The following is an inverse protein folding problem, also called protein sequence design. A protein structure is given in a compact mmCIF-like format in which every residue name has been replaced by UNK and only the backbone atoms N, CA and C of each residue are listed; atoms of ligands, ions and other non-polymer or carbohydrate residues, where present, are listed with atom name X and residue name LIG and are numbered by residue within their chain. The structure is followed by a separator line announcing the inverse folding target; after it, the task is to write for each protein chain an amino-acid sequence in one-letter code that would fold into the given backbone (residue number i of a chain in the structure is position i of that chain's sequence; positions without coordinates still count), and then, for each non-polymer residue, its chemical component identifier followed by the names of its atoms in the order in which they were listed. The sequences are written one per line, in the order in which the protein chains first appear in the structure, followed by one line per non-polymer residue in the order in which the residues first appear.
data_IF_368316113063
#
_entry.id   IF_368316113063
#
_cell.length_a   1.000
_cell.length_b   1.000
_cell.length_c   1.000
_cell.angle_alpha   90.00
_cell.angle_beta   90.00
_cell.angle_gamma   90.00
#
_symmetry.space_group_name_H-M   'P 1'
#
loop_
_entity.id
_entity.type
_entity.pdbx_description
1 polymer ?
#
# COMPACT_ATOMS: atom_id res chain seq x y z
N UNK A 1 1.16 -35.94 -42.48
CA UNK A 1 0.39 -35.59 -41.49
C UNK A 1 1.18 -35.15 -40.29
N UNK A 2 1.00 -33.97 -39.77
CA UNK A 2 1.39 -33.40 -37.99
C UNK A 2 0.05 -32.54 -37.98
N UNK A 3 -0.56 -33.70 -37.26
CA UNK A 3 -2.05 -33.18 -36.59
C UNK A 3 -1.85 -32.75 -35.39
N UNK A 4 -2.76 -31.36 -35.28
CA UNK A 4 -2.92 -31.02 -33.80
C UNK A 4 -2.13 -30.16 -33.59
N UNK A 5 -1.70 -29.23 -33.53
CA UNK A 5 -1.14 -28.00 -32.48
C UNK A 5 -2.70 -27.46 -32.02
N UNK A 6 -3.03 -27.65 -30.96
CA UNK A 6 -4.02 -27.51 -30.11
C UNK A 6 -3.14 -25.84 -29.94
N UNK A 7 -4.59 -24.95 -30.62
CA UNK A 7 -4.37 -23.34 -30.33
C UNK A 7 -4.28 -23.43 -29.00
N UNK A 8 -3.54 -22.88 -28.56
CA UNK A 8 -3.47 -22.50 -27.09
C UNK A 8 -5.42 -21.38 -27.30
N UNK A 9 -5.56 -21.44 -26.18
CA UNK A 9 -6.23 -20.45 -26.55
C UNK A 9 -6.28 -19.07 -26.44
N UNK A 10 -6.60 -18.17 -27.34
CA UNK A 10 -5.98 -16.79 -27.93
C UNK A 10 -5.80 -15.91 -26.36
N UNK A 11 -4.54 -15.60 -26.04
CA UNK A 11 -4.70 -15.21 -24.42
C UNK A 11 -4.74 -13.85 -24.49
N UNK A 12 -5.92 -13.22 -23.50
CA UNK A 12 -6.63 -12.47 -23.59
C UNK A 12 -5.27 -11.25 -23.78
N UNK A 13 -5.70 -10.28 -24.69
CA UNK A 13 -4.73 -9.81 -25.57
C UNK A 13 -4.85 -7.86 -24.39
N UNK A 14 -5.74 -7.88 -23.53
CA UNK A 14 -5.77 -6.80 -22.83
C UNK A 14 -5.96 -7.43 -21.68
N UNK A 15 -5.60 -6.36 -20.36
CA UNK A 15 -5.14 -6.49 -18.85
C UNK A 15 -5.97 -5.41 -18.23
N UNK A 16 -7.40 -5.62 -17.44
CA UNK A 16 -7.77 -4.90 -16.17
C UNK A 16 -6.99 -4.79 -14.71
N UNK A 17 -6.94 -4.28 -14.43
CA UNK A 17 -6.38 -4.43 -12.50
C UNK A 17 -7.25 -3.44 -11.87
N UNK A 18 -7.46 -4.11 -10.86
CA UNK A 18 -8.40 -3.22 -9.69
C UNK A 18 -7.54 -3.82 -8.73
N UNK A 19 -6.95 -2.73 -7.87
CA UNK A 19 -6.47 -2.38 -6.93
C UNK A 19 -7.11 -2.06 -5.94
N UNK A 20 -7.93 -2.92 -4.93
CA UNK A 20 -8.62 -2.29 -3.38
C UNK A 20 -7.46 -2.88 -1.89
N UNK A 21 -6.91 -1.73 -1.41
CA UNK A 21 -6.41 -1.64 -1.12
C UNK A 21 -6.43 -1.83 0.44
N UNK A 22 -5.55 -2.92 1.34
CA UNK A 22 -5.83 -3.50 2.76
C UNK A 22 -7.20 -4.26 2.48
N UNK A 23 -7.52 -4.86 1.69
CA UNK A 23 -9.23 -5.55 1.68
C UNK A 23 -8.49 -7.38 1.78
N UNK A 24 -8.65 -7.53 2.90
CA UNK A 24 -8.40 -9.27 2.88
C UNK A 24 -9.31 -9.91 2.46
N UNK A 25 -8.80 -11.02 1.92
CA UNK A 25 -9.26 -12.36 1.23
C UNK A 25 -10.14 -12.57 2.28
N UNK A 26 -10.35 -12.67 3.45
CA UNK A 26 -11.36 -13.44 4.81
C UNK A 26 -12.33 -12.36 4.75
N UNK A 27 -12.03 -10.83 4.76
CA UNK A 27 -13.45 -9.52 4.55
C UNK A 27 -14.21 -10.41 3.21
N UNK A 28 -13.96 -10.43 1.85
CA UNK A 28 -14.47 -10.65 0.18
C UNK A 28 -14.99 -12.12 0.75
N UNK A 29 -14.49 -13.07 0.59
CA UNK A 29 -15.16 -14.61 1.41
C UNK A 29 -16.52 -14.44 2.15
N UNK A 30 -15.94 -13.41 3.53
CA UNK A 30 -17.50 -13.19 4.40
C UNK A 30 -18.38 -12.31 3.78
N UNK A 31 -18.15 -11.16 2.79
CA UNK A 31 -19.25 -10.50 2.09
C UNK A 31 -20.00 -11.05 1.01
N UNK A 32 -19.14 -12.36 -0.12
CA UNK A 32 -20.27 -13.15 -0.85
C UNK A 32 -21.04 -14.00 -0.05
N UNK A 33 -19.99 -14.93 1.07
CA UNK A 33 -21.41 -15.78 1.55
C UNK A 33 -22.47 -14.97 2.55
N UNK A 34 -22.23 -13.37 2.71
CA UNK A 34 -23.77 -13.25 3.26
C UNK A 34 -24.26 -12.65 2.45
N UNK A 35 -24.29 -12.39 1.44
CA UNK A 35 -24.77 -12.27 -0.06
C UNK A 35 -24.62 -10.60 -0.31
N UNK A 36 -23.67 -10.43 0.56
CA UNK A 36 -23.58 -8.68 0.44
C UNK A 36 -23.06 -7.84 -0.99
N UNK A 37 -22.11 -8.74 -1.34
CA UNK A 37 -21.58 -8.64 -2.97
C UNK A 37 -21.82 -9.18 -3.98
N UNK A 38 -23.05 -8.97 -4.29
CA UNK A 38 -23.99 -10.02 -5.47
C UNK A 38 -22.91 -9.53 -6.59
N UNK A 39 -22.30 -8.47 -6.96
CA UNK A 39 -21.52 -8.82 -8.55
C UNK A 39 -20.07 -9.37 -8.45
N UNK A 40 -19.54 -9.08 -7.12
CA UNK A 40 -18.33 -9.56 -6.80
C UNK A 40 -18.74 -11.23 -6.95
N UNK A 41 -19.72 -11.65 -6.19
CA UNK A 41 -20.09 -12.78 -6.20
C UNK A 41 -20.18 -13.51 -7.54
N UNK A 42 -20.92 -12.69 -8.62
CA UNK A 42 -21.30 -13.06 -10.37
C UNK A 42 -19.70 -13.24 -11.08
N UNK A 43 -18.48 -12.59 -10.25
CA UNK A 43 -17.15 -12.54 -10.88
C UNK A 43 -16.68 -13.62 -10.64
N UNK A 44 -17.15 -14.44 -9.36
CA UNK A 44 -15.89 -15.65 -8.97
C UNK A 44 -16.79 -16.78 -9.78
N UNK A 45 -18.16 -16.76 -10.55
CA UNK A 45 -19.18 -17.85 -11.58
C UNK A 45 -17.74 -18.44 -12.26
N UNK A 46 -16.92 -17.59 -13.22
CA UNK A 46 -16.42 -17.73 -13.86
C UNK A 46 -14.64 -17.66 -13.44
N UNK A 47 -14.38 -16.72 -12.41
CA UNK A 47 -13.72 -16.88 -11.89
C UNK A 47 -12.63 -17.16 -10.75
N UNK A 48 -12.11 -16.72 -9.69
CA UNK A 48 -11.30 -17.37 -8.69
C UNK A 48 -10.68 -16.15 -7.55
N UNK A 49 -11.14 -16.90 -6.73
CA UNK A 49 -10.68 -15.61 -5.15
C UNK A 49 -9.46 -16.66 -4.73
N UNK A 50 -8.35 -16.21 -4.34
CA UNK A 50 -7.43 -16.97 -3.84
C UNK A 50 -6.56 -16.05 -2.75
N UNK A 51 -6.02 -16.87 -1.87
CA UNK A 51 -5.18 -15.83 -0.79
C UNK A 51 -3.70 -15.66 -1.54
N UNK A 52 -3.40 -14.41 -1.11
CA UNK A 52 -1.96 -13.98 -1.46
C UNK A 52 -1.34 -13.47 0.10
N UNK A 53 -0.11 -14.14 -0.54
CA UNK A 53 0.91 -13.60 0.60
C UNK A 53 1.55 -12.19 0.38
N UNK A 54 1.22 -11.49 0.88
CA UNK A 54 2.13 -9.90 0.86
C UNK A 54 3.40 -10.38 1.18
N UNK A 55 4.28 -8.93 0.78
CA UNK A 55 6.01 -8.82 1.17
C UNK A 55 5.82 -7.98 2.98
N UNK A 56 7.29 -8.07 2.60
CA UNK A 56 7.61 -7.61 4.24
C UNK A 56 8.51 -6.50 4.27
N UNK A 57 8.16 -4.84 4.50
CA UNK A 57 7.04 -4.76 5.39
C UNK A 57 6.00 -4.65 4.73
N UNK A 58 4.39 -5.00 5.31
CA UNK A 58 3.38 -5.32 4.92
C UNK A 58 2.80 -3.86 4.86
N UNK A 59 3.07 -2.93 3.88
CA UNK A 59 2.70 -1.40 3.56
C UNK A 59 2.56 -1.13 2.39
N UNK A 60 1.39 -0.44 1.55
CA UNK A 60 1.37 -0.26 0.51
C UNK A 60 2.34 0.41 -0.42
N UNK A 61 3.17 1.14 0.40
CA UNK A 61 4.52 1.78 -0.77
C UNK A 61 5.51 0.37 -1.00
N UNK A 62 5.60 -0.26 -0.47
CA UNK A 62 5.74 -1.72 -0.31
C UNK A 62 5.91 -2.73 -1.36
N UNK A 63 3.92 -2.97 -0.75
CA UNK A 63 3.67 -4.33 -1.29
C UNK A 63 2.88 -3.61 -3.05
N UNK A 64 2.85 -2.42 -3.05
CA UNK A 64 2.52 -2.11 -4.67
C UNK A 64 3.82 -1.88 -5.63
N UNK A 65 4.87 -1.37 -4.85
CA UNK A 65 6.01 -1.54 -5.57
C UNK A 65 6.12 -3.04 -6.08
N UNK A 66 6.32 -4.17 -5.26
CA UNK A 66 6.08 -5.39 -5.58
C UNK A 66 5.13 -5.43 -6.37
N UNK A 67 4.06 -5.58 -6.55
CA UNK A 67 3.41 -5.71 -7.25
C UNK A 67 3.32 -5.34 -9.00
N UNK A 68 3.68 -4.24 -8.71
CA UNK A 68 4.20 -3.61 -10.08
C UNK A 68 4.79 -3.80 -10.79
N UNK A 69 6.42 -4.48 -10.27
CA UNK A 69 7.81 -4.33 -10.58
C UNK A 69 8.02 -5.84 -10.53
N UNK A 70 6.45 -6.91 -10.21
CA UNK A 70 7.54 -8.07 -10.16
C UNK A 70 8.68 -8.90 -9.35
N UNK A 71 8.80 -7.68 -8.17
CA UNK A 71 10.01 -7.60 -7.64
C UNK A 71 10.21 -7.65 -6.00
N UNK A 72 11.49 -8.18 -4.92
CA UNK A 72 11.03 -8.42 -3.73
C UNK A 72 11.01 -6.63 -3.52
N UNK A 73 11.25 -6.75 -2.32
CA UNK A 73 11.72 -5.08 -1.02
C UNK A 73 13.22 -4.45 -1.82
N UNK A 74 14.08 -6.07 -1.66
CA UNK A 74 15.35 -5.60 -1.95
C UNK A 74 15.78 -5.62 -3.14
N UNK A 75 14.98 -6.05 -4.13
CA UNK A 75 15.19 -5.28 -5.80
C UNK A 75 14.69 -4.07 -5.91
N UNK A 76 13.62 -3.81 -5.40
CA UNK A 76 13.22 -2.45 -6.13
C UNK A 76 13.56 -1.26 -5.28
N UNK A 77 14.11 -1.49 -3.93
CA UNK A 77 14.84 -0.58 -3.39
C UNK A 77 13.66 0.33 -2.08
N UNK A 78 12.34 0.16 -2.20
CA UNK A 78 11.33 0.72 -1.31
C UNK A 78 10.88 -0.23 -0.37
N UNK A 79 11.13 0.22 1.19
CA UNK A 79 10.95 -0.17 2.21
C UNK A 79 9.98 0.58 2.81
N UNK A 80 9.03 1.17 3.03
CA UNK A 80 8.21 2.33 3.54
C UNK A 80 7.99 3.70 2.99
N UNK A 81 7.15 4.17 3.82
CA UNK A 81 6.85 5.53 3.05
C UNK A 81 7.98 6.80 3.51
N UNK A 82 8.85 6.51 4.39
CA UNK A 82 9.62 7.02 4.61
C UNK A 82 11.69 6.59 4.92
N UNK A 83 12.41 6.94 4.63
CA UNK A 83 13.95 6.52 4.43
C UNK A 83 14.74 7.64 4.59
N UNK A 84 15.90 7.43 4.31
CA UNK A 84 17.09 8.20 5.30
C UNK A 84 17.92 8.26 4.36
N UNK A 85 19.00 8.99 4.20
CA UNK A 85 20.40 8.81 3.23
C UNK A 85 21.57 8.53 5.20
N UNK A 86 21.94 7.60 4.83
CA UNK A 86 22.84 6.84 6.34
C UNK A 86 23.46 7.72 6.70
N UNK A 87 24.47 8.81 6.11
CA UNK A 87 25.61 8.98 6.41
C UNK A 87 25.08 10.94 6.77
N UNK A 88 23.56 11.39 6.63
CA UNK A 88 23.24 12.40 6.92
C UNK A 88 22.26 12.78 7.31
N UNK A 89 21.21 11.70 7.84
CA UNK A 89 20.15 11.20 9.10
C UNK A 89 19.15 11.85 7.60
N UNK A 90 19.50 12.79 6.33
CA UNK A 90 18.44 13.72 5.59
C UNK A 90 17.09 12.21 5.18
N UNK A 91 15.42 12.77 5.63
CA UNK A 91 14.62 12.13 5.31
C UNK A 91 14.30 12.39 4.11
N UNK A 92 13.67 11.45 3.68
CA UNK A 92 12.72 11.76 2.32
C UNK A 92 12.01 10.58 2.58
N UNK A 93 10.95 11.21 1.46
CA UNK A 93 9.38 10.18 1.38
C UNK A 93 9.90 9.36 -0.12
N UNK A 94 10.11 7.93 -0.08
CA UNK A 94 10.51 7.39 -1.27
C UNK A 94 9.24 7.28 -2.46
N UNK A 95 9.42 8.14 -3.45
CA UNK A 95 8.29 8.12 -4.73
C UNK A 95 8.75 7.36 -5.99
N UNK A 96 9.03 7.16 -7.29
CA UNK A 96 9.23 6.57 -7.80
C UNK A 96 10.48 6.75 -8.58
N UNK A 97 11.19 7.69 -8.45
CA UNK A 97 12.43 7.88 -8.81
C UNK A 97 13.33 6.83 -7.90
N UNK A 98 12.97 6.40 -6.77
CA UNK A 98 13.64 5.23 -5.75
C UNK A 98 13.85 3.88 -6.37
N UNK A 99 12.66 3.47 -7.05
CA UNK A 99 12.35 2.30 -7.32
C UNK A 99 13.46 2.07 -9.00
N UNK A 100 14.25 1.12 -8.24
CA UNK A 100 15.36 0.06 -9.03
C UNK A 100 15.41 -1.04 -9.92
N UNK A 101 13.57 -0.80 -10.15
CA UNK A 101 12.95 -1.97 -11.13
C UNK A 101 12.31 -1.57 -12.55
N UNK A 102 12.04 -2.17 -13.64
CA UNK A 102 10.95 -1.51 -14.45
C UNK A 102 9.96 -1.38 -13.62
N UNK A 103 8.65 -1.28 -13.82
CA UNK A 103 7.14 -1.46 -13.31
C UNK A 103 6.24 -1.77 -14.62
N UNK A 104 5.25 -2.67 -14.46
CA UNK A 104 4.21 -2.59 -15.74
C UNK A 104 4.31 -1.83 -16.68
N UNK A 105 3.82 -0.37 -16.35
CA UNK A 105 3.55 0.70 -17.42
C UNK A 105 4.87 0.76 -18.31
N UNK A 106 6.33 0.68 -17.61
CA UNK A 106 7.38 0.77 -18.43
C UNK A 106 8.01 -0.37 -19.29
N UNK A 107 7.09 -1.76 -18.93
CA UNK A 107 7.54 -2.57 -19.74
C UNK A 107 6.11 -2.71 -21.04
N UNK A 108 5.10 -2.52 -20.92
CA UNK A 108 4.06 -2.07 -21.99
C UNK A 108 4.21 -0.63 -22.87
N UNK A 109 4.72 0.42 -22.03
CA UNK A 109 4.79 1.69 -22.44
C UNK A 109 5.77 1.41 -24.00
N UNK A 110 7.43 0.38 -23.38
CA UNK A 110 8.06 0.21 -23.87
C UNK A 110 8.66 -0.88 -25.33
N UNK A 111 7.07 -1.34 -25.73
CA UNK A 111 6.52 -2.41 -26.32
C UNK A 111 5.76 -1.87 -27.56
N UNK A 112 5.39 -0.55 -27.29
CA UNK A 112 4.62 0.61 -27.87
C UNK A 112 2.86 0.26 -27.40
N UNK A 113 2.56 -0.72 -26.35
CA UNK A 113 1.19 -0.55 -25.62
C UNK A 113 0.99 0.37 -24.97
N UNK A 114 -0.25 0.54 -25.06
CA UNK A 114 -1.07 1.59 -24.54
C UNK A 114 -2.08 1.07 -22.57
N UNK A 115 -1.04 2.47 -22.30
CA UNK A 115 -1.46 2.12 -20.26
C UNK A 115 -2.43 3.35 -20.14
N UNK A 116 -3.54 3.16 -18.96
CA UNK A 116 -4.13 3.87 -18.03
C UNK A 116 -3.53 3.20 -16.94
N UNK A 117 -2.56 4.06 -15.70
CA UNK A 117 -2.53 3.67 -14.57
C UNK A 117 -3.04 4.96 -13.49
N UNK A 118 -4.22 4.27 -12.58
CA UNK A 118 -4.56 5.42 -11.88
C UNK A 118 -4.31 5.13 -10.51
N UNK A 119 -3.85 5.97 -9.38
CA UNK A 119 -4.07 6.10 -7.63
C UNK A 119 -2.70 5.18 -7.50
N UNK A 120 -1.93 4.59 -8.00
CA UNK A 120 -1.50 3.52 -7.20
C UNK A 120 -0.12 4.35 -6.80
N UNK A 121 -0.43 3.45 -5.62
CA UNK A 121 1.06 3.84 -4.26
C UNK A 121 2.67 4.33 -5.24
N UNK A 122 3.24 4.93 -5.04
CA UNK A 122 4.99 5.13 -5.33
C UNK A 122 4.90 6.03 -6.71
N UNK A 123 4.21 5.84 -6.96
CA UNK A 123 4.09 6.45 -8.91
C UNK A 123 4.25 7.63 -9.09
N UNK A 124 4.64 8.89 -7.81
CA UNK A 124 5.00 10.19 -7.85
C UNK A 124 6.34 10.16 -7.79
N UNK A 125 6.87 10.86 -8.55
CA UNK A 125 6.32 12.08 -9.79
C UNK A 125 6.02 11.36 -10.66
N UNK A 126 4.95 11.47 -11.35
CA UNK A 126 4.53 10.56 -12.42
C UNK A 126 5.59 10.63 -13.73
N UNK A 127 5.98 9.40 -14.38
CA UNK A 127 6.77 9.32 -15.43
C UNK A 127 6.47 9.63 -16.94
N UNK A 128 6.43 9.59 -17.83
CA UNK A 128 6.04 10.07 -19.41
C UNK A 128 5.99 8.03 -19.79
N UNK A 129 4.74 7.50 -20.45
CA UNK A 129 4.49 6.56 -20.41
C UNK A 129 2.88 6.74 -22.18
N UNK A 130 3.02 5.70 -22.55
CA UNK A 130 2.53 5.52 -23.41
C UNK A 130 1.36 5.36 -23.44
N UNK A 131 0.20 7.19 -22.60
CA UNK A 131 -0.38 6.57 -22.51
C UNK A 131 -0.60 7.99 -21.16
N UNK A 132 -1.86 7.21 -20.01
CA UNK A 132 -1.82 8.52 -18.99
C UNK A 132 -1.55 7.50 -17.23
N UNK A 133 -0.77 8.03 -16.95
CA UNK A 133 -0.37 7.75 -15.51
C UNK A 133 -1.03 8.57 -14.51
N UNK A 134 -1.48 8.66 -13.41
CA UNK A 134 -2.04 9.36 -12.34
C UNK A 134 -1.70 8.80 -10.71
N UNK A 135 -1.10 9.80 -10.82
CA UNK A 135 -0.23 9.13 -9.72
C UNK A 135 -0.80 8.84 -8.12
N UNK A 136 -1.02 8.12 -7.26
CA UNK A 136 -1.85 7.92 -5.91
C UNK A 136 -1.09 8.51 -4.86
N UNK A 137 -1.94 8.67 -3.57
CA UNK A 137 -1.63 9.14 -2.22
C UNK A 137 -0.18 9.54 -2.68
N UNK A 138 0.57 10.21 -1.46
CA UNK A 138 1.83 11.45 -1.55
C UNK A 138 2.36 12.22 -2.99
N UNK A 139 1.18 12.09 -3.83
CA UNK A 139 1.76 12.96 -4.74
C UNK A 139 0.66 14.42 -3.93
N UNK A 140 1.85 15.79 -4.10
CA UNK A 140 1.63 16.55 -3.17
C UNK A 140 0.24 17.62 -3.95
N UNK A 141 0.01 17.57 -5.04
CA UNK A 141 -1.27 18.26 -5.43
C UNK A 141 -1.32 17.45 -6.97
N UNK A 142 -2.56 17.94 -7.36
CA UNK A 142 -3.39 17.41 -8.36
C UNK A 142 -2.75 17.32 -9.39
N UNK A 143 -2.32 18.49 -10.09
CA UNK A 143 -1.71 19.13 -11.07
C UNK A 143 -0.05 18.47 -11.32
N UNK A 144 0.71 18.31 -10.22
CA UNK A 144 1.95 17.08 -10.14
C UNK A 144 1.51 15.75 -10.27
N UNK A 145 0.23 15.21 -10.36
CA UNK A 145 0.37 13.77 -9.84
C UNK A 145 0.05 13.12 -11.19
N UNK A 146 -0.18 14.18 -12.57
CA UNK A 146 -0.45 13.38 -13.92
C UNK A 146 0.29 13.27 -14.63
N UNK A 147 0.28 12.39 -16.04
CA UNK A 147 0.81 12.50 -17.00
C UNK A 147 -0.30 12.04 -18.29
N UNK A 148 -0.20 12.75 -19.25
CA UNK A 148 -0.06 13.92 -19.52
C UNK A 148 -0.25 15.25 -19.14
N UNK A 149 0.45 16.00 -18.25
CA UNK A 149 0.02 17.28 -17.83
C UNK A 149 -1.67 17.57 -18.34
N UNK A 150 -2.00 17.70 -19.02
CA UNK A 150 -4.13 17.74 -19.43
C UNK A 150 -4.53 17.27 -18.69
N UNK A 151 -4.33 15.55 -18.35
CA UNK A 151 -5.35 15.15 -17.53
C UNK A 151 -5.42 15.78 -15.96
N UNK A 152 -4.83 16.62 -15.40
CA UNK A 152 -4.89 16.83 -14.19
C UNK A 152 -5.83 18.03 -14.21
N UNK A 153 -6.25 19.06 -15.24
CA UNK A 153 -7.39 19.73 -14.93
C UNK A 153 -8.88 19.32 -15.46
N UNK A 154 -8.80 17.37 -16.44
CA UNK A 154 -9.77 16.87 -16.47
C UNK A 154 -9.89 16.27 -14.94
N UNK A 155 -9.49 16.01 -14.06
CA UNK A 155 -9.47 15.12 -13.27
C UNK A 155 -10.32 16.14 -12.20
N UNK A 156 -9.73 17.27 -12.04
CA UNK A 156 -9.98 18.71 -11.49
C UNK A 156 -11.29 18.76 -11.78
N UNK A 157 -12.01 19.05 -13.01
CA UNK A 157 -12.76 19.21 -13.60
C UNK A 157 -14.34 18.06 -12.84
N UNK A 158 -13.45 17.23 -12.96
CA UNK A 158 -14.16 15.51 -12.29
C UNK A 158 -14.68 15.69 -10.60
N UNK A 159 -13.76 16.49 -9.70
CA UNK A 159 -13.39 17.17 -8.11
C UNK A 159 -12.99 15.49 -7.89
N UNK A 160 -12.04 15.32 -8.66
CA UNK A 160 -11.20 13.71 -8.09
C UNK A 160 -9.91 14.11 -7.21
N UNK A 161 -10.24 13.41 -5.90
CA UNK A 161 -9.51 13.36 -5.01
C UNK A 161 -8.44 12.50 -4.68
N UNK A 162 -7.04 13.03 -5.18
CA UNK A 162 -6.02 12.22 -4.38
C UNK A 162 -5.81 11.07 -3.28
N UNK A 163 -6.29 11.72 -2.48
CA UNK A 163 -6.22 11.26 -1.06
C UNK A 163 -6.95 12.11 -0.20
N UNK A 164 -7.53 12.10 1.04
CA UNK A 164 -8.47 12.66 2.05
C UNK A 164 -7.39 12.61 3.50
N UNK A 165 -7.92 14.07 4.04
CA UNK A 165 -6.63 14.05 5.36
C UNK A 165 -7.35 13.00 6.08
N UNK A 166 -6.81 12.08 6.35
CA UNK A 166 -7.09 10.89 7.65
C UNK A 166 -6.96 11.71 9.16
N UNK A 167 -6.34 12.70 9.38
CA UNK A 167 -6.77 13.56 10.52
C UNK A 167 -7.57 14.02 10.93
N UNK A 168 -8.52 14.17 10.48
CA UNK A 168 -10.08 14.36 10.40
C UNK A 168 -10.40 13.65 11.18
N UNK A 169 -10.66 12.02 11.22
CA UNK A 169 -11.09 10.92 11.63
C UNK A 169 -11.00 10.97 12.78
N UNK A 170 -9.54 11.57 13.34
CA UNK A 170 -9.60 11.76 15.35
C UNK A 170 -10.29 12.96 15.51
N UNK A 171 -10.77 13.79 14.28
CA UNK A 171 -11.76 15.08 15.36
C UNK A 171 -13.37 14.69 15.17
N UNK A 172 -13.81 14.19 13.95
CA UNK A 172 -15.11 13.99 13.23
C UNK A 172 -15.11 12.98 12.72
N UNK A 173 -15.24 11.70 12.70
CA UNK A 173 -15.64 10.37 12.56
C UNK A 173 -16.18 10.76 11.02
N UNK A 174 -17.83 11.25 11.54
CA UNK A 174 -19.12 11.22 10.65
C UNK A 174 -18.45 12.23 8.73
N UNK A 175 -17.85 13.16 8.97
CA UNK A 175 -17.15 14.10 8.24
C UNK A 175 -16.50 13.39 7.37
N UNK A 176 -15.43 12.64 8.13
CA UNK A 176 -14.13 11.87 7.64
C UNK A 176 -14.94 10.78 6.67
N UNK A 177 -16.30 10.16 7.37
CA UNK A 177 -16.52 9.09 6.72
C UNK A 177 -17.70 9.20 5.04
N UNK A 178 -17.91 10.75 5.39
CA UNK A 178 -18.50 10.98 4.10
C UNK A 178 -17.66 11.64 3.38
N UNK A 179 -16.21 12.54 3.85
CA UNK A 179 -15.15 12.08 2.81
C UNK A 179 -14.24 11.03 1.91
N UNK A 180 -14.58 10.04 2.66
CA UNK A 180 -13.55 8.48 2.39
C UNK A 180 -15.33 8.28 1.28
N UNK A 181 -16.54 8.00 1.41
CA UNK A 181 -17.36 8.40 0.25
C UNK A 181 -17.47 8.67 -1.16
N UNK A 182 -16.84 10.48 -0.71
CA UNK A 182 -16.97 11.48 -1.78
C UNK A 182 -15.71 11.01 -2.72
N UNK A 183 -14.59 10.57 -1.67
CA UNK A 183 -13.47 10.00 -2.57
C UNK A 183 -13.29 8.58 -3.43
N UNK A 184 -14.19 7.63 -2.46
CA UNK A 184 -14.68 6.48 -3.55
C UNK A 184 -15.29 6.81 -4.98
N UNK A 185 -16.55 7.95 -4.87
CA UNK A 185 -17.20 8.01 -5.58
C UNK A 185 -16.80 8.79 -7.39
N UNK A 186 -15.65 9.48 -6.67
CA UNK A 186 -14.89 10.34 -7.74
C UNK A 186 -13.81 9.30 -8.16
N UNK A 187 -13.40 8.66 -7.73
CA UNK A 187 -12.85 7.73 -8.27
C UNK A 187 -12.90 6.38 -9.25
N UNK A 188 -13.99 6.09 -8.60
CA UNK A 188 -14.96 5.21 -9.54
C UNK A 188 -15.67 6.07 -10.89
N UNK A 189 -16.06 7.26 -10.85
CA UNK A 189 -15.99 7.96 -11.76
C UNK A 189 -15.18 8.15 -13.06
N UNK A 190 -13.96 8.68 -12.17
CA UNK A 190 -13.21 8.94 -13.27
C UNK A 190 -12.48 7.33 -13.56
N UNK A 191 -11.99 5.95 -13.26
CA UNK A 191 -11.63 4.88 -13.29
C UNK A 191 -12.23 4.51 -14.40
N UNK A 192 -14.34 4.72 -14.42
CA UNK A 192 -15.03 4.51 -15.57
C UNK A 192 -15.20 5.43 -16.78
N UNK A 193 -14.74 6.47 -16.10
CA UNK A 193 -14.76 7.70 -17.42
C UNK A 193 -13.65 7.12 -18.37
N UNK A 194 -12.23 7.18 -17.79
CA UNK A 194 -10.98 6.40 -18.92
C UNK A 194 -11.45 5.50 -19.37
N UNK A 195 -12.01 4.42 -18.97
CA UNK A 195 -12.09 3.12 -19.20
C UNK A 195 -12.96 3.30 -20.64
N UNK A 196 -13.43 4.01 -20.41
CA UNK A 196 -14.97 4.08 -22.00
C UNK A 196 -13.88 5.28 -23.22
N UNK A 197 -13.28 5.87 -22.56
CA UNK A 197 -13.15 7.02 -23.57
C UNK A 197 -11.20 6.78 -24.12
N UNK A 198 -10.69 6.21 -23.33
CA UNK A 198 -9.31 5.91 -24.00
C UNK A 198 -9.27 4.60 -24.28
N UNK A 199 -8.34 4.62 -25.20
CA UNK A 199 -7.61 3.17 -25.76
C UNK A 199 -6.53 2.60 -25.24
N UNK A 200 -6.52 1.40 -24.32
CA UNK A 200 -5.51 0.68 -23.44
C UNK A 200 -5.30 -0.62 -23.87
N UNK A 201 -4.27 -1.47 -23.51
CA UNK A 201 -3.49 -2.78 -23.56
C UNK A 201 -3.36 -3.16 -21.88
N UNK A 202 -3.15 -1.90 -21.23
CA UNK A 202 -2.79 -2.45 -19.54
C UNK A 202 -4.23 -1.13 -18.94
N UNK A 203 -5.11 -1.40 -18.06
CA UNK A 203 -5.65 -0.79 -17.71
C UNK A 203 -5.51 -0.66 -16.25
N UNK A 204 -4.89 -0.28 -15.39
CA UNK A 204 -5.02 -0.15 -13.93
C UNK A 204 -5.91 0.83 -12.87
N UNK A 205 -6.50 0.58 -12.22
CA UNK A 205 -7.19 1.58 -11.23
C UNK A 205 -7.25 0.76 -9.93
N UNK A 206 -6.16 1.73 -9.02
CA UNK A 206 -6.32 1.47 -7.66
C UNK A 206 -7.50 2.13 -6.92
N UNK A 207 -8.06 1.87 -5.94
CA UNK A 207 -8.84 2.64 -4.74
C UNK A 207 -8.50 1.90 -3.14
N UNK A 208 -8.12 3.28 -2.99
CA UNK A 208 -7.17 3.93 -1.59
C UNK A 208 -8.35 3.53 -0.74
N UNK A 209 -9.64 4.06 -0.96
CA UNK A 209 -10.68 4.41 0.01
C UNK A 209 -10.90 3.19 1.19
N UNK A 210 -10.76 1.66 0.69
CA UNK A 210 -10.72 0.78 1.43
C UNK A 210 -10.27 0.60 2.25
N UNK A 211 -8.87 1.06 2.45
CA UNK A 211 -7.44 1.23 3.28
C UNK A 211 -7.72 2.56 4.35
N UNK A 212 -8.33 3.32 3.35
CA UNK A 212 -8.88 4.60 4.74
C UNK A 212 -10.13 3.89 5.52
N UNK A 213 -10.92 3.15 4.83
CA UNK A 213 -12.42 2.99 6.04
C UNK A 213 -11.35 1.84 6.47
N UNK A 214 -10.77 0.85 6.41
CA UNK A 214 -10.26 -0.02 6.97
C UNK A 214 -9.52 0.75 9.08
N UNK A 215 -9.15 1.57 8.61
CA UNK A 215 -8.14 1.99 9.59
C UNK A 215 -9.14 2.67 10.39
N UNK A 216 -9.89 2.91 10.41
CA UNK A 216 -10.94 3.92 11.34
C UNK A 216 -12.37 2.78 11.74
N UNK A 217 -12.32 2.49 10.80
CA UNK A 217 -14.32 1.51 11.11
C UNK A 217 -13.86 -0.48 11.28
N UNK A 218 -12.54 -0.77 10.90
CA UNK A 218 -12.64 -2.45 11.13
C UNK A 218 -13.38 -2.49 12.31
N UNK A 219 -12.50 -2.25 13.61
CA UNK A 219 -12.74 -2.21 14.61
C UNK A 219 -14.08 -2.27 15.10
N UNK A 220 -14.84 -0.65 14.64
CA UNK A 220 -15.95 -1.11 14.66
C UNK A 220 -17.30 -2.17 14.12
N UNK A 221 -16.71 -2.64 13.33
CA UNK A 221 -17.19 -3.49 12.23
C UNK A 221 -17.41 -4.81 13.13
N UNK A 222 -16.14 -5.09 13.22
CA UNK A 222 -15.79 -6.55 13.98
C UNK A 222 -16.76 -6.79 15.06
N UNK A 223 -16.83 -5.39 15.89
CA UNK A 223 -18.12 -5.42 17.29
C UNK A 223 -19.08 -5.10 17.05
N UNK A 224 -19.91 -5.26 16.05
CA UNK A 224 -21.12 -4.68 15.56
C UNK A 224 -21.42 -3.28 16.12
N UNK A 225 -20.72 -2.30 15.70
CA UNK A 225 -21.46 -0.70 16.07
C UNK A 225 -22.67 -0.75 15.55
N UNK A 226 -23.73 -0.35 15.91
CA UNK A 226 -25.21 0.07 15.66
C UNK A 226 -25.06 0.97 14.69
N UNK A 227 -24.31 1.99 14.87
CA UNK A 227 -23.65 3.79 14.33
C UNK A 227 -23.01 3.06 13.05
N UNK A 228 -21.55 2.46 13.23
CA UNK A 228 -20.47 2.67 11.94
C UNK A 228 -20.57 1.36 11.21
N UNK A 229 -21.20 -0.12 12.01
CA UNK A 229 -20.60 -0.94 10.17
C UNK A 229 -21.98 -1.15 9.58
N UNK A 230 -23.31 -0.34 9.64
CA UNK A 230 -23.85 -0.08 8.31
C UNK A 230 -22.97 0.94 7.36
N UNK A 231 -22.70 1.90 7.83
CA UNK A 231 -21.84 2.54 7.17
C UNK A 231 -20.03 2.09 6.33
N UNK A 232 -19.49 1.03 6.93
CA UNK A 232 -18.85 0.09 6.23
C UNK A 232 -19.30 -1.24 4.71
N UNK A 233 -20.40 -1.40 5.39
CA UNK A 233 -21.60 -2.19 4.38
C UNK A 233 -21.94 -1.85 3.52
N UNK A 234 -22.44 -0.34 3.53
CA UNK A 234 -22.50 0.77 2.74
C UNK A 234 -21.46 1.12 1.29
N UNK A 235 -20.19 0.95 2.57
CA UNK A 235 -19.30 1.19 2.02
C UNK A 235 -19.01 0.35 0.44
N UNK A 236 -18.56 -0.62 0.92
CA UNK A 236 -18.71 -2.09 0.26
C UNK A 236 -19.69 -2.53 -0.70
N UNK A 237 -20.58 -1.80 -0.44
CA UNK A 237 -21.89 -2.13 -1.45
C UNK A 237 -21.61 -1.06 -2.87
N UNK A 238 -21.30 -0.16 -2.49
CA UNK A 238 -20.88 1.17 -3.19
C UNK A 238 -19.53 0.17 -4.27
N UNK A 239 -18.67 -0.40 -3.47
CA UNK A 239 -17.60 -0.84 -4.29
C UNK A 239 -17.71 -1.89 -5.01
N UNK A 240 -18.53 -3.17 -4.30
CA UNK A 240 -19.03 -4.14 -4.91
C UNK A 240 -19.95 -3.18 -6.42
N UNK A 241 -21.29 -2.64 -6.03
CA UNK A 241 -21.08 -1.79 -7.54
C UNK A 241 -20.28 -1.26 -8.70
N UNK A 242 -19.50 -0.64 -8.35
CA UNK A 242 -18.48 -0.20 -9.03
C UNK A 242 -17.73 -1.47 -10.10
N UNK A 243 -17.65 -2.48 -9.28
CA UNK A 243 -16.80 -3.90 -9.66
C UNK A 243 -18.26 -4.05 -11.01
N UNK A 244 -19.35 -4.44 -10.96
CA UNK A 244 -20.08 -4.43 -11.55
C UNK A 244 -19.89 -3.74 -12.64
N UNK A 245 -20.37 -2.54 -12.22
CA UNK A 245 -20.62 -1.41 -13.56
C UNK A 245 -18.70 -1.37 -14.55
N UNK A 246 -17.78 -1.62 -14.01
CA UNK A 246 -16.62 -2.24 -14.37
C UNK A 246 -16.98 -3.48 -15.47
N UNK A 247 -16.92 -4.62 -14.95
CA UNK A 247 -16.87 -5.29 -15.43
C UNK A 247 -17.95 -5.98 -16.95
N UNK A 248 -19.00 -5.27 -16.40
CA UNK A 248 -20.21 -4.99 -17.54
C UNK A 248 -19.82 -4.03 -19.00
N UNK A 249 -18.38 -3.40 -18.74
CA UNK A 249 -18.19 -2.61 -19.67
C UNK A 249 -16.41 -3.94 -20.77
N UNK A 250 -16.33 -4.43 -19.62
CA UNK A 250 -15.04 -5.67 -20.77
C UNK A 250 -15.66 -6.57 -21.28
N UNK A 251 -14.95 -6.86 -22.32
CA UNK A 251 -15.14 -7.66 -23.24
C UNK A 251 -14.24 -9.24 -22.92
N UNK A 252 -14.94 -10.21 -24.05
CA UNK A 252 -14.08 -11.66 -23.67
C UNK A 252 -12.77 -11.68 -23.91
N UNK A 253 -11.99 -10.82 -24.69
CA UNK A 253 -10.98 -10.61 -24.70
C UNK A 253 -10.08 -9.57 -23.58
N UNK A 254 -10.64 -9.30 -22.49
CA UNK A 254 -9.97 -8.59 -21.64
C UNK A 254 -9.63 -9.54 -20.60
N UNK A 255 -8.48 -9.43 -19.68
CA UNK A 255 -8.50 -10.12 -18.34
C UNK A 255 -8.34 -9.37 -17.55
N UNK A 256 -9.97 -9.81 -16.88
CA UNK A 256 -9.85 -8.51 -15.14
C UNK A 256 -8.85 -9.56 -14.08
N UNK A 257 -8.44 -8.78 -13.27
CA UNK A 257 -7.65 -9.00 -11.90
C UNK A 257 -7.68 -8.04 -10.80
N UNK A 258 -8.75 -8.38 -10.31
CA UNK A 258 -8.97 -7.75 -8.52
C UNK A 258 -7.63 -8.25 -7.61
N UNK A 259 -7.05 -7.29 -7.05
CA UNK A 259 -5.92 -7.92 -5.79
C UNK A 259 -5.67 -6.60 -4.84
N UNK A 260 -5.80 -7.30 -3.56
CA UNK A 260 -4.96 -6.33 -2.66
C UNK A 260 -3.52 -6.92 -2.60
N UNK A 261 -3.18 -5.66 -1.80
CA UNK A 261 -1.73 -5.17 -1.58
C UNK A 261 -1.02 -6.02 -0.17
N UNK A 262 -2.20 -6.11 0.65
CA UNK A 262 -2.08 -6.24 2.09
C UNK A 262 -3.51 -6.48 2.53
N UNK A 263 -3.47 -7.33 3.87
CA UNK A 263 -4.60 -7.46 4.52
C UNK A 263 -4.98 -6.70 5.81
N UNK A 264 -6.04 -6.69 6.91
CA UNK A 264 -6.39 -5.91 7.87
C UNK A 264 -6.73 -6.55 8.83
N UNK A 265 -6.43 -5.90 10.37
CA UNK A 265 -6.95 -6.91 11.28
C UNK A 265 -7.10 -5.52 12.43
N UNK A 266 -7.50 -5.75 13.45
CA UNK A 266 -7.93 -5.18 14.80
C UNK A 266 -6.79 -4.98 15.06
N UNK A 267 -6.97 -3.63 15.53
CA UNK A 267 -5.69 -3.40 16.58
C UNK A 267 -6.30 -3.25 17.85
N UNK A 268 -5.30 -4.12 18.40
CA UNK A 268 -5.18 -4.66 20.07
C UNK A 268 -4.51 -3.51 20.81
N UNK A 269 -3.13 -3.15 20.54
CA UNK A 269 -2.47 -2.49 21.20
C UNK A 269 -1.40 -1.67 20.16
N UNK A 270 -0.68 -0.29 20.64
CA UNK A 270 0.10 0.03 20.04
C UNK A 270 1.70 -0.18 20.96
N UNK A 271 2.44 -0.24 20.00
CA UNK A 271 4.17 -0.15 20.70
C UNK A 271 4.84 0.90 19.58
N UNK A 272 5.19 1.08 20.93
CA UNK A 272 6.30 2.41 20.81
C UNK A 272 7.68 1.66 20.53
N UNK A 273 7.91 1.61 19.48
CA UNK A 273 9.65 0.53 19.66
C UNK A 273 10.79 1.74 19.99
N UNK A 274 10.87 2.91 19.54
CA UNK A 274 11.84 3.75 19.87
C UNK A 274 11.80 3.97 21.56
N UNK A 275 10.77 4.22 22.41
CA UNK A 275 9.88 3.84 23.51
C UNK A 275 11.52 3.09 24.22
N UNK A 276 11.10 1.53 23.90
CA UNK A 276 11.17 0.70 24.11
C UNK A 276 12.86 0.14 23.95
N UNK A 277 13.13 0.72 22.75
CA UNK A 277 15.08 0.80 22.40
C UNK A 277 15.38 2.09 23.32
N UNK A 278 14.88 2.87 23.75
CA UNK A 278 15.87 3.59 24.62
C UNK A 278 15.48 3.21 26.52
N UNK A 279 14.59 2.39 26.74
CA UNK A 279 14.25 1.52 27.86
C UNK A 279 15.77 0.30 27.84
N UNK A 280 15.70 -0.09 26.99
CA UNK A 280 16.62 -1.56 26.69
C UNK A 280 18.08 -0.99 26.91
N UNK A 281 18.74 0.76 26.78
CA UNK A 281 19.92 1.36 26.87
C UNK A 281 20.39 1.00 25.41
N UNK A 282 19.19 0.82 24.50
CA UNK A 282 19.90 0.83 22.69
C UNK A 282 19.80 2.44 22.32
N UNK A 283 18.87 3.15 22.72
CA UNK A 283 19.04 4.62 21.96
C UNK A 283 19.04 5.60 23.12
N UNK A 284 19.39 6.68 22.71
CA UNK A 284 19.18 7.85 23.58
C UNK A 284 19.66 9.15 22.43
N UNK A 285 19.13 10.61 23.02
CA UNK A 285 19.37 11.85 22.68
C UNK A 285 20.00 12.46 23.30
N UNK A 286 20.95 13.67 22.01
CA UNK A 286 21.41 14.37 22.89
C UNK A 286 20.76 15.98 23.60
N UNK A 287 19.21 15.70 23.28
CA UNK A 287 17.66 16.86 23.30
C UNK A 287 17.36 15.78 24.31
N UNK A 288 16.69 16.46 25.43
CA UNK A 288 15.55 16.54 25.92
C UNK A 288 14.43 16.34 25.01
N UNK A 289 14.00 16.85 23.84
CA UNK A 289 12.78 16.81 23.28
C UNK A 289 13.47 16.85 21.97
N UNK A 290 14.11 15.52 21.31
CA UNK A 290 14.43 14.97 19.93
C UNK A 290 12.99 15.24 18.85
N UNK A 291 13.37 16.02 17.81
CA UNK A 291 12.86 16.48 16.68
C UNK A 291 13.50 15.62 15.23
N UNK A 292 14.24 15.44 15.63
CA UNK A 292 14.78 14.49 14.27
C UNK A 292 16.29 13.50 14.75
N UNK A 293 16.39 12.72 13.49
CA UNK A 293 17.02 11.74 13.68
C UNK A 293 19.03 12.12 13.82
N UNK A 294 18.65 13.36 13.64
CA UNK A 294 20.59 14.22 14.11
C UNK A 294 20.35 14.05 15.13
N UNK A 295 19.20 14.02 16.43
CA UNK A 295 19.29 14.31 17.69
C UNK A 295 19.71 13.22 18.59
N UNK A 296 19.86 11.81 17.76
CA UNK A 296 20.62 10.37 18.61
C UNK A 296 21.61 10.73 18.83
N UNK A 297 21.97 10.96 20.19
CA UNK A 297 23.40 10.71 20.34
C UNK A 297 24.44 9.43 19.50
N UNK A 298 25.16 9.74 19.77
CA UNK A 298 26.60 9.06 19.24
C UNK A 298 26.63 7.63 19.79
N UNK A 299 26.37 7.54 21.00
CA UNK A 299 26.64 6.23 21.65
C UNK A 299 24.94 5.40 21.46
N UNK A 300 24.13 5.55 20.93
CA UNK A 300 22.85 4.93 20.26
C UNK A 300 23.31 3.92 19.37
N UNK A 301 22.91 2.72 19.83
CA UNK A 301 23.77 1.54 18.84
C UNK A 301 22.46 1.26 18.07
N UNK A 302 21.29 1.77 17.50
CA UNK A 302 20.10 1.19 16.88
C UNK A 302 19.12 2.28 17.21
N UNK A 303 18.26 2.51 16.39
CA UNK A 303 16.68 3.22 16.07
C UNK A 303 15.64 2.45 15.31
N UNK A 304 14.48 2.86 15.13
CA UNK A 304 13.11 2.04 14.57
C UNK A 304 12.23 3.79 13.47
N UNK A 305 12.41 3.30 12.42
CA UNK A 305 11.42 4.04 11.45
C UNK A 305 10.21 3.73 11.05
N UNK A 306 9.47 4.38 10.96
CA UNK A 306 7.91 3.43 10.47
C UNK A 306 8.13 2.36 8.99
N UNK A 307 7.59 1.60 8.79
CA UNK A 307 6.64 0.89 9.96
C UNK A 307 7.34 -0.09 11.02
N UNK A 308 7.88 0.22 11.47
CA UNK A 308 8.55 -0.95 12.48
C UNK A 308 10.35 -1.32 11.93
N UNK A 309 10.62 -1.11 11.18
CA UNK A 309 12.29 -1.07 10.77
C UNK A 309 13.53 -0.22 11.47
N UNK A 310 14.52 -1.77 12.22
CA UNK A 310 15.52 -1.37 13.03
C UNK A 310 16.25 -1.03 12.27
N UNK A 311 17.11 0.45 12.26
CA UNK A 311 18.55 0.74 12.07
C UNK A 311 19.65 0.21 13.07
N UNK A 312 20.43 -0.55 12.84
CA UNK A 312 21.78 -0.49 13.24
C UNK A 312 22.70 0.47 12.82
N UNK A 313 23.22 1.18 14.17
CA UNK A 313 24.38 2.51 13.92
C UNK A 313 25.53 1.55 13.79
N UNK A 314 25.65 1.40 12.43
CA UNK A 314 27.62 0.55 12.10
C UNK A 314 28.28 1.62 11.43
N UNK A 315 29.14 1.63 12.10
CA UNK A 315 30.32 2.45 11.85
C UNK A 315 31.13 2.45 10.47
N UNK A 316 31.13 3.65 9.74
CA UNK A 316 31.49 3.95 8.64
C UNK A 316 30.09 3.95 7.34
N UNK A 317 28.74 3.26 8.03
CA UNK A 317 27.74 3.31 7.59
C UNK A 317 27.04 4.19 7.47
N UNK A 318 26.48 4.45 8.87
CA UNK A 318 25.56 5.03 9.65
C UNK A 318 26.21 6.83 10.05
N UNK A 319 25.82 7.96 10.30
CA UNK A 319 26.25 9.19 10.85
C UNK A 319 26.34 8.70 11.75
N UNK A 320 27.94 8.86 12.34
CA UNK A 320 28.34 8.79 13.82
C UNK A 320 27.84 7.38 13.93
N UNK A 321 27.80 6.31 13.47
CA UNK A 321 27.85 4.92 13.74
C UNK A 321 28.93 4.42 15.19
N UNK A 322 28.28 3.86 16.09
CA UNK A 322 28.83 3.55 17.09
C UNK A 322 29.53 2.01 17.35
N UNK A 323 28.32 1.20 16.51
CA UNK A 323 28.66 -0.32 16.13
C UNK A 323 29.63 -0.83 15.54
N UNK A 324 30.86 -1.36 15.69
CA UNK A 324 31.28 -2.32 15.21
C UNK A 324 30.93 -2.85 13.57
N UNK A 325 31.70 -3.19 12.49
CA UNK A 325 31.21 -4.27 11.72
C UNK A 325 31.42 -5.31 12.13
N UNK A 326 30.58 -6.80 11.94
CA UNK A 326 30.86 -8.39 11.95
C UNK A 326 30.13 -8.56 13.63
N UNK A 327 30.80 -9.08 14.58
CA UNK A 327 30.15 -9.97 15.50
C UNK A 327 29.68 -8.85 16.35
N UNK A 328 30.19 -7.81 16.94
CA UNK A 328 29.45 -6.47 17.42
C UNK A 328 27.74 -6.13 16.47
N UNK A 329 27.91 -6.14 15.53
CA UNK A 329 26.80 -5.92 14.54
C UNK A 329 26.11 -6.96 14.58
N UNK A 330 26.42 -8.20 14.28
CA UNK A 330 25.58 -9.28 15.03
C UNK A 330 24.73 -9.93 16.39
N UNK A 331 25.41 -9.30 17.24
CA UNK A 331 24.94 -8.89 18.60
C UNK A 331 23.69 -8.13 19.00
N UNK A 332 24.03 -7.08 18.61
CA UNK A 332 23.11 -5.72 18.70
C UNK A 332 21.53 -6.34 17.79
N UNK A 333 21.93 -7.34 16.75
CA UNK A 333 20.56 -7.75 16.05
C UNK A 333 20.23 -8.45 17.21
N UNK A 334 20.62 -10.12 17.07
CA UNK A 334 20.06 -10.77 18.27
C UNK A 334 19.47 -10.41 19.47
N UNK A 335 20.00 -9.19 20.18
CA UNK A 335 19.80 -8.39 21.30
C UNK A 335 18.08 -8.13 20.96
N UNK A 336 18.56 -7.34 20.07
CA UNK A 336 16.96 -6.51 20.00
C UNK A 336 16.06 -7.54 19.23
N UNK A 337 16.51 -8.32 18.56
CA UNK A 337 15.36 -9.31 18.04
C UNK A 337 14.30 -10.23 19.15
N UNK A 338 15.71 -10.73 19.93
CA UNK A 338 15.39 -11.44 20.92
C UNK A 338 14.41 -10.53 22.46
N UNK A 339 15.03 -9.33 22.69
CA UNK A 339 13.99 -8.55 23.22
C UNK A 339 13.13 -8.06 22.83
N UNK A 340 12.35 -7.79 21.27
CA UNK A 340 11.29 -7.32 20.93
C UNK A 340 10.06 -8.96 21.10
N UNK A 341 10.51 -9.95 20.83
CA UNK A 341 10.15 -11.30 20.50
C UNK A 341 9.62 -11.68 22.21
N UNK A 342 10.38 -10.95 23.10
CA UNK A 342 10.00 -11.24 24.58
C UNK A 342 9.57 -10.29 24.84
N UNK A 343 8.74 -9.54 24.02
CA UNK A 343 7.76 -8.26 25.08
C UNK A 343 6.42 -8.90 24.57
N UNK A 344 6.22 -8.35 25.67
CA UNK A 344 4.78 -8.97 25.94
C UNK A 344 3.96 -7.62 26.70
N UNK A 345 2.56 -7.15 26.84
CA UNK A 345 1.48 -6.35 27.08
C UNK A 345 1.48 -6.88 28.60
N UNK A 346 2.14 -5.98 29.38
CA UNK A 346 1.71 -5.90 30.84
C UNK A 346 0.45 -5.51 31.49
N UNK A 347 -0.91 -5.77 30.71
CA UNK A 347 -2.15 -5.93 31.30
C UNK A 347 -2.78 -7.20 31.62
N UNK A 348 -2.61 -8.27 29.78
CA UNK A 348 -2.98 -9.08 29.54
C UNK A 348 -1.98 -10.46 29.16
N UNK A 349 -0.27 -10.75 29.74
CA UNK A 349 0.67 -10.89 29.51
C UNK A 349 1.15 -11.58 27.97
N UNK A 350 -0.08 -10.89 26.62
CA UNK A 350 0.21 -11.94 25.44
C UNK A 350 0.98 -10.96 25.12
N UNK A 351 2.47 -12.04 24.41
CA UNK A 351 2.85 -11.36 23.10
C UNK A 351 2.51 -10.29 22.12
N UNK A 352 3.71 -9.20 21.76
CA UNK A 352 2.91 -8.35 21.18
C UNK A 352 3.81 -8.05 19.85
N UNK A 353 4.48 -8.68 19.69
CA UNK A 353 5.17 -9.36 18.70
C UNK A 353 5.75 -10.60 18.76
N UNK A 354 5.15 -10.80 17.17
CA UNK A 354 4.85 -12.38 16.55
C UNK A 354 6.05 -13.32 16.29
N UNK A 355 6.73 -11.84 15.35
CA UNK A 355 7.98 -12.29 15.14
C UNK A 355 8.91 -11.54 14.68
N UNK A 356 10.18 -11.75 14.83
CA UNK A 356 10.89 -10.61 14.18
C UNK A 356 11.62 -10.76 12.83
N UNK A 357 11.82 -10.01 11.42
CA UNK A 357 12.19 -10.60 10.49
C UNK A 357 13.66 -9.92 10.32
N UNK A 358 14.57 -10.40 9.67
CA UNK A 358 15.98 -10.08 9.71
C UNK A 358 15.79 -9.91 8.12
N UNK A 359 17.28 -9.15 7.57
CA UNK A 359 17.03 -8.86 6.15
C UNK A 359 17.53 -9.90 5.35
N UNK A 360 17.95 -11.10 5.56
CA UNK A 360 18.38 -12.38 4.72
C UNK A 360 17.58 -13.07 4.17
#
# INVERSE_FOLDING_TARGET
MNLFRRSRPDRPRRLVVVGLDGTPHSLLTRLVREGRMPNFSGLLKEGSLVPLQSVLPTVSSVAWTSIVTGCNPGKHNIFGFVDRVPQTYEMYIPGSRHVLAPTWVDLFSQQGLRVFSMGVPGTYPPKPVNGILISGFLAPSLEKAAYPEGVAAELSEMGYVIDIDAWQARENTDRFLDEVFLALERRCEAMLHYLAREKWDLFVAHIMDTDRLHHFLWGQMETGSEVYEPWFYRFYARVDAALGELADRLDDDTLLVILSDHGFCRMKQEVHVNTWLKQAGLLSFDTPAPKQLRDIAPSSRCYSLLPGRIYVRVRGREYEGCVSPGADYETVRRDVASGLEGLVDTETGERVVERVYMRE
#
